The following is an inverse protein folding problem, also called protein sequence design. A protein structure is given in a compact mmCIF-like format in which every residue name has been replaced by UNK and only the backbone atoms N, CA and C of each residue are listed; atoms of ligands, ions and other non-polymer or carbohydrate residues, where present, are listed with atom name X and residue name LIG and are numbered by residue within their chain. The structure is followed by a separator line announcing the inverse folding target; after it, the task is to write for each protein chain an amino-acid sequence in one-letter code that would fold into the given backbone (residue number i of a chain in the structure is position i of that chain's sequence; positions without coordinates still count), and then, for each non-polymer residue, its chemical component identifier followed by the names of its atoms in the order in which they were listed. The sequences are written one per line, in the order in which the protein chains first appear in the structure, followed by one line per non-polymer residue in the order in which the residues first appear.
data_IF_040492173913
#
_entry.id   IF_040492173913
#
_cell.length_a   1.000
_cell.length_b   1.000
_cell.length_c   1.000
_cell.angle_alpha   90.00
_cell.angle_beta   90.00
_cell.angle_gamma   90.00
#
_symmetry.space_group_name_H-M   'P 1'
#
loop_
_entity.id
_entity.type
_entity.pdbx_description
1 polymer ?
#
# COMPACT_ATOMS: atom_id res chain seq x y z
N UNK A 1 35.71 42.87 -23.34
CA UNK A 1 34.60 42.91 -23.94
C UNK A 1 34.10 41.29 -24.19
N UNK A 2 33.52 40.87 -23.09
CA UNK A 2 32.97 39.42 -23.22
C UNK A 2 31.54 39.29 -24.93
N UNK A 3 32.11 38.64 -25.30
CA UNK A 3 31.72 37.93 -26.59
C UNK A 3 30.19 37.59 -26.53
N UNK A 4 28.96 38.59 -26.82
CA UNK A 4 28.04 38.32 -26.30
C UNK A 4 27.43 37.06 -26.58
N UNK A 5 28.20 36.94 -27.99
CA UNK A 5 27.45 35.01 -28.23
C UNK A 5 27.70 33.64 -27.28
N UNK A 6 29.17 34.02 -26.54
CA UNK A 6 29.77 33.08 -25.90
C UNK A 6 28.70 33.00 -24.88
N UNK A 7 28.01 33.84 -24.12
CA UNK A 7 27.28 34.29 -22.84
C UNK A 7 25.97 33.89 -22.99
N UNK A 8 25.60 33.65 -24.33
CA UNK A 8 24.41 33.48 -24.96
C UNK A 8 24.17 31.91 -25.19
N UNK A 9 25.83 31.09 -25.60
CA UNK A 9 25.72 30.21 -25.56
C UNK A 9 25.79 29.02 -24.16
N UNK A 10 26.48 29.98 -23.29
CA UNK A 10 26.28 28.78 -22.10
C UNK A 10 25.34 28.91 -21.15
N UNK A 11 24.39 30.29 -21.53
CA UNK A 11 22.96 30.12 -21.03
C UNK A 11 22.13 29.42 -21.71
N UNK A 12 22.10 28.92 -22.97
CA UNK A 12 21.54 27.74 -23.38
C UNK A 12 22.03 26.39 -22.52
N UNK A 13 23.59 26.40 -22.72
CA UNK A 13 23.86 24.89 -22.01
C UNK A 13 23.46 24.60 -20.74
N UNK A 14 23.42 26.16 -19.87
CA UNK A 14 23.35 25.34 -18.80
C UNK A 14 21.53 25.31 -18.37
N UNK A 15 20.96 25.89 -18.97
CA UNK A 15 19.80 25.70 -19.22
C UNK A 15 18.90 24.15 -20.08
N UNK A 16 19.53 23.84 -20.49
CA UNK A 16 19.89 22.08 -21.04
C UNK A 16 20.21 21.51 -19.61
N UNK A 17 21.54 21.46 -19.28
CA UNK A 17 21.89 20.86 -18.31
C UNK A 17 20.82 21.03 -17.28
N UNK A 18 20.59 21.70 -16.68
CA UNK A 18 19.46 21.79 -15.54
C UNK A 18 18.42 20.95 -16.17
N UNK A 19 17.33 21.44 -17.00
CA UNK A 19 16.24 20.67 -18.04
C UNK A 19 16.52 19.04 -17.96
N UNK A 20 17.85 18.65 -18.12
CA UNK A 20 18.54 17.07 -17.99
C UNK A 20 18.54 16.48 -16.95
N UNK A 21 19.10 17.52 -15.65
CA UNK A 21 19.07 16.68 -14.73
C UNK A 21 17.63 16.68 -13.65
N UNK A 22 16.43 17.52 -14.08
CA UNK A 22 15.22 17.86 -13.58
C UNK A 22 14.39 16.39 -14.38
N UNK A 23 14.78 16.16 -15.44
CA UNK A 23 14.27 15.01 -16.06
C UNK A 23 14.77 13.73 -16.20
N UNK A 24 15.99 13.25 -15.59
CA UNK A 24 16.69 12.37 -15.05
C UNK A 24 16.12 11.78 -13.64
N UNK A 25 15.86 13.16 -12.52
CA UNK A 25 15.25 13.39 -11.53
C UNK A 25 13.88 12.50 -11.73
N UNK A 26 12.70 12.63 -12.39
CA UNK A 26 11.63 12.65 -12.04
C UNK A 26 11.69 11.65 -13.25
N UNK A 27 12.03 10.09 -13.02
CA UNK A 27 12.04 9.01 -13.25
C UNK A 27 10.47 8.00 -12.48
N UNK A 28 9.30 8.84 -12.98
CA UNK A 28 8.56 8.00 -12.78
C UNK A 28 8.09 6.59 -12.68
N UNK A 29 9.11 5.87 -11.89
CA UNK A 29 9.30 3.80 -11.87
C UNK A 29 7.39 3.29 -11.79
N UNK A 30 7.14 2.56 -12.69
CA UNK A 30 6.09 2.22 -12.33
C UNK A 30 6.04 0.84 -12.45
N UNK A 31 5.72 -0.09 -11.64
CA UNK A 31 5.98 -1.77 -11.12
C UNK A 31 4.46 -2.43 -10.80
N UNK A 32 4.42 -3.67 -11.34
CA UNK A 32 3.49 -4.62 -11.72
C UNK A 32 3.59 -5.11 -10.17
N UNK A 33 2.11 -5.14 -9.33
CA UNK A 33 1.18 -5.87 -8.83
C UNK A 33 0.47 -6.46 -8.94
N UNK A 34 0.48 -7.88 -8.21
CA UNK A 34 -0.27 -8.59 -8.43
C UNK A 34 -1.55 -8.45 -7.06
N UNK A 35 -2.88 -7.95 -7.41
CA UNK A 35 -3.71 -8.05 -6.08
C UNK A 35 -4.71 -9.60 -6.25
N UNK A 36 -5.22 -10.01 -5.21
CA UNK A 36 -5.95 -11.04 -5.04
C UNK A 36 -7.48 -10.69 -4.61
N UNK A 37 -8.07 -11.02 -5.02
CA UNK A 37 -9.77 -10.84 -5.16
C UNK A 37 -10.42 -12.16 -5.04
N UNK A 38 -11.70 -11.93 -4.57
CA UNK A 38 -12.62 -12.93 -5.20
C UNK A 38 -13.29 -13.17 -5.89
N UNK A 39 -13.54 -13.62 -6.88
CA UNK A 39 -14.49 -13.96 -7.99
C UNK A 39 -15.97 -13.94 -7.72
N UNK A 40 -16.64 -13.06 -7.90
CA UNK A 40 -18.34 -12.96 -7.40
C UNK A 40 -19.40 -14.16 -7.78
N UNK A 41 -18.41 -14.71 -9.10
CA UNK A 41 -19.19 -15.96 -9.60
C UNK A 41 -19.28 -16.95 -9.48
N UNK A 42 -17.98 -17.47 -9.19
CA UNK A 42 -17.32 -18.60 -8.89
C UNK A 42 -16.81 -18.74 -7.48
N UNK A 43 -16.95 -17.72 -6.77
CA UNK A 43 -16.30 -17.68 -5.21
C UNK A 43 -14.42 -17.70 -5.23
N UNK A 44 -14.20 -17.84 -6.00
CA UNK A 44 -12.55 -18.53 -6.16
C UNK A 44 -11.87 -17.42 -5.75
N UNK A 45 -10.31 -17.60 -5.22
CA UNK A 45 -9.75 -16.63 -5.07
C UNK A 45 -8.66 -16.47 -6.67
N UNK A 46 -8.99 -15.39 -7.68
CA UNK A 46 -8.84 -14.61 -8.39
C UNK A 46 -7.01 -13.52 -8.07
N UNK A 47 -6.57 -13.24 -9.16
CA UNK A 47 -5.36 -12.87 -9.33
C UNK A 47 -5.57 -11.72 -10.25
N UNK A 48 -5.35 -10.54 -9.93
CA UNK A 48 -5.18 -9.18 -11.21
C UNK A 48 -3.92 -8.70 -11.20
N UNK A 49 -3.29 -8.46 -12.09
CA UNK A 49 -2.43 -7.66 -12.01
C UNK A 49 -2.38 -6.21 -12.90
N UNK A 50 -1.77 -5.24 -12.04
CA UNK A 50 -1.67 -3.73 -12.09
C UNK A 50 -0.33 -3.13 -12.18
N UNK A 51 -0.49 -2.28 -13.11
CA UNK A 51 0.91 -1.36 -12.97
C UNK A 51 0.67 -0.24 -11.94
N UNK A 52 1.00 0.05 -10.91
CA UNK A 52 1.38 1.26 -9.61
C UNK A 52 2.37 1.87 -9.68
N UNK A 53 2.28 3.51 -9.19
CA UNK A 53 3.55 3.89 -9.41
C UNK A 53 4.50 3.67 -7.97
N UNK A 54 5.81 2.92 -8.79
CA UNK A 54 6.57 2.39 -7.66
C UNK A 54 7.13 3.53 -6.72
N UNK A 55 7.18 3.12 -5.22
CA UNK A 55 7.96 3.78 -4.14
C UNK A 55 9.45 3.32 -3.73
N UNK A 56 9.69 4.14 -3.13
CA UNK A 56 11.47 3.38 -2.57
C UNK A 56 11.50 2.70 -1.12
N UNK A 57 10.41 3.51 -0.65
CA UNK A 57 10.36 3.46 0.59
C UNK A 57 9.24 1.86 0.80
N UNK A 58 9.32 0.96 1.75
CA UNK A 58 8.52 -0.12 1.86
C UNK A 58 7.40 0.25 2.54
N UNK A 59 7.53 1.45 3.32
CA UNK A 59 6.38 1.64 3.89
C UNK A 59 5.16 2.29 3.10
N UNK A 60 6.24 3.19 2.08
CA UNK A 60 5.14 4.35 1.10
C UNK A 60 4.35 2.72 0.34
N UNK A 61 5.27 2.16 0.04
CA UNK A 61 4.99 0.93 -1.04
C UNK A 61 3.91 -0.03 -0.41
N UNK A 62 3.62 -0.20 0.91
CA UNK A 62 2.66 -0.94 1.38
C UNK A 62 1.42 -0.20 1.67
N UNK A 63 1.91 0.97 2.09
CA UNK A 63 0.42 2.27 1.95
C UNK A 63 -0.08 2.02 0.39
N UNK A 64 0.68 2.55 -0.31
CA UNK A 64 -0.35 2.25 -1.68
C UNK A 64 -0.71 0.92 -2.22
N UNK A 65 0.03 0.07 -1.63
CA UNK A 65 -0.98 -1.15 -2.54
C UNK A 65 -2.13 -1.53 -1.58
N UNK A 66 -2.28 -1.28 -0.13
CA UNK A 66 -3.40 -0.99 0.50
C UNK A 66 -4.38 -0.16 0.29
N UNK A 67 -4.18 0.95 -0.33
CA UNK A 67 -4.93 2.33 -0.74
C UNK A 67 -5.60 1.57 -2.56
N UNK A 68 -4.45 1.05 -2.99
CA UNK A 68 -5.04 0.33 -3.78
C UNK A 68 -5.84 -0.38 -4.21
N UNK A 69 -5.35 -1.55 -3.00
CA UNK A 69 -6.59 -2.60 -2.77
C UNK A 69 -7.82 -2.50 -2.20
N UNK A 70 -8.33 -1.25 -1.66
CA UNK A 70 -9.18 -0.76 -0.88
C UNK A 70 -10.04 0.34 -2.19
N UNK A 71 -9.50 0.61 -3.14
CA UNK A 71 -10.42 1.19 -4.08
C UNK A 71 -10.78 0.23 -4.41
N UNK A 72 -10.58 -1.53 -4.81
CA UNK A 72 -11.21 -2.24 -4.96
C UNK A 72 -10.91 -3.14 -6.80
N UNK A 73 -11.33 -4.05 -7.39
CA UNK A 73 -10.74 -4.89 -8.15
C UNK A 73 -11.34 -3.53 -9.58
N UNK A 74 -10.06 -3.77 -10.94
CA UNK A 74 -10.77 -3.59 -11.68
C UNK A 74 -11.88 -4.18 -12.34
N UNK A 75 -12.01 -5.43 -12.27
CA UNK A 75 -12.99 -6.10 -13.21
C UNK A 75 -14.01 -6.36 -11.73
N UNK A 76 -15.01 -5.72 -13.08
CA UNK A 76 -16.42 -6.02 -12.61
C UNK A 76 -16.59 -7.71 -11.83
N UNK A 77 -15.89 -8.43 -12.24
CA UNK A 77 -16.29 -9.75 -11.97
C UNK A 77 -15.33 -10.12 -10.46
N UNK A 78 -14.89 -9.62 -10.11
CA UNK A 78 -13.88 -9.51 -8.57
C UNK A 78 -14.65 -9.02 -7.56
N UNK A 79 -14.79 -9.05 -6.43
CA UNK A 79 -15.04 -8.54 -5.38
C UNK A 79 -14.21 -7.33 -4.24
N UNK A 80 -15.00 -6.48 -3.64
CA UNK A 80 -13.98 -5.52 -2.77
C UNK A 80 -14.04 -6.31 -1.82
N UNK A 81 -12.68 -6.01 -1.01
CA UNK A 81 -12.27 -6.37 0.13
C UNK A 81 -12.94 -5.34 1.56
N UNK A 82 -12.99 -4.42 0.84
CA UNK A 82 -12.96 -3.13 1.81
C UNK A 82 -14.53 -2.37 1.68
N UNK A 83 -14.89 -1.90 2.66
CA UNK A 83 -16.16 -1.11 2.34
C UNK A 83 -15.49 0.10 1.76
N UNK A 84 -16.16 0.91 0.78
CA UNK A 84 -16.05 2.20 0.29
C UNK A 84 -15.45 3.09 1.12
N UNK A 85 -14.45 3.88 0.86
CA UNK A 85 -13.95 5.02 1.83
C UNK A 85 -13.05 4.94 3.49
N UNK A 86 -13.16 3.91 3.05
CA UNK A 86 -12.32 3.29 3.91
C UNK A 86 -11.18 3.62 4.60
N UNK A 87 -10.13 4.67 5.57
CA UNK A 87 -9.19 5.26 5.73
C UNK A 87 -8.97 4.48 6.99
N UNK A 88 -7.44 3.84 6.82
CA UNK A 88 -7.02 3.44 8.08
C UNK A 88 -6.78 4.16 9.28
N UNK A 89 -6.85 3.36 10.34
CA UNK A 89 -6.41 4.64 11.91
C UNK A 89 -4.82 5.01 12.03
N UNK A 90 -4.33 4.02 11.74
CA UNK A 90 -3.07 3.66 11.60
C UNK A 90 -2.25 2.62 10.11
N UNK A 91 -0.81 3.47 9.98
CA UNK A 91 -0.18 2.35 9.04
C UNK A 91 1.50 2.62 9.62
N UNK A 92 2.20 1.63 9.57
CA UNK A 92 3.83 1.90 9.91
C UNK A 92 4.50 0.29 9.63
N UNK A 93 5.27 0.15 9.65
CA UNK A 93 6.05 -0.80 9.40
C UNK A 93 7.33 -0.87 9.86
N UNK A 94 7.70 -1.72 10.96
CA UNK A 94 8.62 -1.77 12.12
C UNK A 94 9.64 -3.26 11.38
N UNK A 95 10.55 -3.30 11.84
CA UNK A 95 11.54 -4.85 11.57
C UNK A 95 10.94 -5.85 10.71
N UNK A 96 10.71 -5.37 9.77
CA UNK A 96 9.41 -6.04 8.27
C UNK A 96 8.00 -6.49 8.77
N UNK A 97 8.06 -5.82 9.93
CA UNK A 97 6.20 -6.33 10.30
C UNK A 97 5.67 -5.38 9.92
N UNK A 98 4.50 -5.71 8.78
CA UNK A 98 3.52 -4.27 8.50
C UNK A 98 1.84 -4.28 9.70
N UNK A 99 2.13 -2.94 10.64
CA UNK A 99 0.94 -2.99 11.39
C UNK A 99 0.01 -2.02 10.77
N UNK A 100 -1.58 -2.43 10.74
CA UNK A 100 -2.40 -1.56 10.02
C UNK A 100 -3.48 -2.07 11.22
N UNK A 101 -3.97 -0.35 11.27
CA UNK A 101 -5.12 -0.47 12.34
C UNK A 101 -6.45 0.19 11.68
N UNK A 102 -7.45 -0.87 11.42
CA UNK A 102 -8.47 -0.46 10.67
C UNK A 102 -9.41 0.49 11.66
N UNK A 103 -10.20 1.15 11.03
CA UNK A 103 -11.42 2.07 12.21
C UNK A 103 -12.57 1.23 12.13
N UNK A 104 -13.47 0.36 13.18
CA UNK A 104 -14.35 0.48 13.65
C UNK A 104 -15.61 0.42 12.21
N UNK A 105 -15.81 1.05 11.63
CA UNK A 105 -16.09 0.87 10.65
C UNK A 105 -16.00 0.10 9.51
N UNK A 106 -15.09 -0.48 9.26
CA UNK A 106 -14.79 -1.60 8.77
C UNK A 106 -15.60 -2.56 8.82
N UNK A 107 -15.76 -3.45 10.20
CA UNK A 107 -16.58 -4.45 10.48
C UNK A 107 -18.08 -3.64 10.49
N UNK A 108 -18.38 -2.81 10.79
CA UNK A 108 -20.09 -2.36 10.49
C UNK A 108 -20.67 -2.27 9.41
N UNK A 109 -19.71 -0.90 8.70
CA UNK A 109 -19.92 -1.84 6.98
C UNK A 109 -19.31 -2.37 6.38
N UNK A 110 -19.12 -3.88 6.82
CA UNK A 110 -18.88 -4.56 5.74
C UNK A 110 -20.29 -5.64 5.61
N UNK A 111 -20.61 -5.39 4.84
CA UNK A 111 -21.61 -6.12 4.23
C UNK A 111 -21.92 -7.33 3.10
N UNK A 112 -20.90 -8.10 3.14
CA UNK A 112 -20.63 -9.82 2.74
C UNK A 112 -21.42 -10.66 3.68
N UNK A 113 -22.22 -11.53 2.96
CA UNK A 113 -23.01 -12.41 3.78
C UNK A 113 -22.03 -13.68 3.32
N UNK A 114 -21.44 -13.65 2.05
CA UNK A 114 -20.59 -15.10 1.85
C UNK A 114 -19.46 -15.04 2.32
N UNK A 115 -18.66 -13.98 3.18
CA UNK A 115 -17.46 -14.07 3.52
C UNK A 115 -17.12 -13.50 4.99
N UNK A 116 -16.60 -14.21 5.66
CA UNK A 116 -16.04 -14.10 7.71
C UNK A 116 -15.26 -12.60 7.25
N UNK A 117 -14.98 -11.90 8.15
CA UNK A 117 -14.31 -10.81 8.13
C UNK A 117 -12.92 -11.28 8.54
N UNK A 118 -12.58 -12.24 9.11
CA UNK A 118 -11.17 -12.92 9.28
C UNK A 118 -11.09 -13.42 8.05
N UNK A 119 -11.32 -14.04 6.96
CA UNK A 119 -10.98 -14.27 5.67
C UNK A 119 -10.85 -13.42 5.11
N UNK A 120 -11.33 -12.16 4.77
CA UNK A 120 -11.13 -11.34 4.36
C UNK A 120 -10.32 -10.42 4.60
N UNK A 121 -9.92 -10.21 5.98
CA UNK A 121 -8.72 -9.52 6.70
C UNK A 121 -7.24 -10.62 6.12
N UNK A 122 -7.49 -11.49 6.15
CA UNK A 122 -6.25 -12.93 5.53
C UNK A 122 -5.86 -12.24 3.94
N UNK A 123 -6.87 -12.21 3.08
CA UNK A 123 -6.51 -11.97 2.06
C UNK A 123 -5.86 -10.55 1.88
N UNK A 124 -5.82 -9.59 2.95
CA UNK A 124 -5.03 -8.47 2.56
C UNK A 124 -3.61 -8.64 3.16
N UNK A 125 -4.15 -9.31 4.48
CA UNK A 125 -2.78 -9.61 4.69
C UNK A 125 -1.51 -10.35 3.84
N UNK A 126 -2.47 -11.44 2.86
CA UNK A 126 -1.61 -11.99 1.84
C UNK A 126 -1.28 -11.09 0.80
N UNK A 127 -2.16 -10.30 0.07
CA UNK A 127 -1.64 -9.28 -1.04
C UNK A 127 -0.62 -8.48 -0.13
N UNK A 128 -0.78 -8.19 0.84
CA UNK A 128 0.52 -7.61 0.99
C UNK A 128 2.19 -7.94 0.94
N UNK A 129 2.26 -9.15 1.90
CA UNK A 129 3.09 -10.21 1.61
C UNK A 129 3.56 -10.81 0.47
N UNK A 130 2.47 -10.79 -0.48
CA UNK A 130 2.68 -11.19 -1.89
C UNK A 130 3.43 -10.47 -2.66
N UNK A 131 3.38 -9.03 -2.72
CA UNK A 131 3.61 -7.90 -3.26
C UNK A 131 5.24 -7.14 -2.67
N UNK A 132 5.55 -7.51 -1.54
CA UNK A 132 6.29 -6.52 -0.62
C UNK A 132 7.45 -7.99 0.13
N UNK A 133 8.27 -8.64 -0.84
CA UNK A 133 9.07 -9.90 -0.44
C UNK A 133 9.42 -9.45 1.60
N UNK A 134 10.27 -8.22 1.62
CA UNK A 134 10.89 -7.78 2.63
C UNK A 134 10.14 -7.81 3.74
N UNK A 135 8.48 -7.43 3.64
CA UNK A 135 7.59 -8.14 5.09
C UNK A 135 7.12 -9.47 4.79
N UNK A 136 7.58 -9.87 6.00
CA UNK A 136 7.50 -11.42 6.93
C UNK A 136 5.73 -11.78 7.46
N UNK A 137 5.36 -10.24 8.05
CA UNK A 137 4.65 -10.06 8.95
C UNK A 137 3.98 -9.15 8.49
N UNK A 138 2.45 -9.40 8.61
CA UNK A 138 1.14 -8.28 8.46
C UNK A 138 -0.10 -8.89 10.11
N UNK A 139 0.15 -7.34 10.80
CA UNK A 139 -0.59 -7.67 11.51
C UNK A 139 -1.82 -6.55 11.31
N UNK A 140 -3.00 -7.47 11.70
CA UNK A 140 -4.33 -6.11 11.16
C UNK A 140 -5.07 -6.21 12.60
N UNK A 141 -5.20 -4.86 12.88
CA UNK A 141 -6.04 -4.96 14.24
C UNK A 141 -7.40 -3.75 13.83
N UNK A 142 -8.71 -3.73 14.27
CA UNK A 142 -9.72 -3.16 14.25
C UNK A 142 -10.37 -1.73 15.47
N UNK A 143 -9.77 -0.88 15.35
CA UNK A 143 -9.69 0.10 16.46
C UNK A 143 -9.24 -0.59 17.58
N UNK A 144 -7.66 -0.79 17.38
CA UNK A 144 -6.57 -1.88 18.47
C UNK A 144 -7.09 -2.89 18.94
N UNK A 145 -7.81 -3.57 18.13
CA UNK A 145 -7.73 -4.88 18.83
C UNK A 145 -7.66 -5.91 17.55
N UNK A 146 -7.01 -7.04 18.28
CA UNK A 146 -6.87 -8.03 17.12
C UNK A 146 -7.94 -8.62 16.29
N UNK A 147 -7.66 -9.21 14.87
CA UNK A 147 -8.41 -10.22 13.97
C UNK A 147 -8.05 -11.55 13.91
N UNK A 148 -8.74 -12.67 14.08
CA UNK A 148 -8.05 -13.61 13.70
C UNK A 148 -7.31 -13.97 14.55
N UNK A 149 -7.15 -16.06 14.19
CA UNK A 149 -7.13 -16.57 15.49
C UNK A 149 -5.65 -16.52 15.87
N UNK A 150 -5.52 -16.49 17.17
CA UNK A 150 -4.27 -16.81 17.51
C UNK A 150 -3.88 -15.67 18.72
N UNK A 151 -4.80 -15.01 19.60
CA UNK A 151 -4.45 -13.95 20.60
C UNK A 151 -3.67 -14.41 21.71
N UNK A 152 -3.06 -15.61 21.98
CA UNK A 152 -2.77 -16.66 23.01
C UNK A 152 -0.99 -16.34 22.45
N UNK A 153 -0.27 -15.58 21.56
CA UNK A 153 1.24 -15.34 22.04
C UNK A 153 1.41 -14.52 21.17
N UNK A 154 1.04 -13.57 20.86
CA UNK A 154 1.92 -12.26 20.64
C UNK A 154 1.56 -11.13 21.75
N UNK A 155 2.45 -11.14 22.16
CA UNK A 155 3.45 -9.86 23.25
C UNK A 155 3.31 -8.29 22.66
N UNK A 156 2.34 -7.99 22.45
CA UNK A 156 1.94 -6.08 21.90
C UNK A 156 3.61 -5.64 22.30
N UNK A 157 4.80 -4.82 21.53
CA UNK A 157 5.84 -4.23 22.39
C UNK A 157 4.59 -3.05 23.37
N UNK A 158 4.50 -3.09 24.71
CA UNK A 158 4.31 -2.21 25.38
C UNK A 158 4.21 -0.74 24.35
N UNK A 159 3.11 0.02 24.37
CA UNK A 159 3.46 1.96 24.37
C UNK A 159 4.71 2.15 24.93
N UNK A 160 5.12 2.82 24.07
CA UNK A 160 6.39 3.75 24.45
C UNK A 160 5.71 4.81 25.09
N UNK A 161 6.33 4.80 26.32
CA UNK A 161 5.87 5.93 27.06
C UNK A 161 6.87 7.16 27.04
N UNK A 162 6.02 8.13 26.07
CA UNK A 162 6.22 10.06 25.79
C UNK A 162 6.26 10.45 27.13
N UNK A 163 7.76 9.97 28.08
CA UNK A 163 8.22 10.79 29.27
C UNK A 163 9.25 10.42 29.08
N UNK A 164 10.74 11.05 28.30
CA UNK A 164 11.84 11.43 29.08
C UNK A 164 12.63 12.04 27.97
#
# INVERSE_FOLDING_TARGET
MFNRRLVLILIIVASFVISLFFFFRNDTRYTKVTYQFYNELSGDLVNESRYILWEESDKRMSIKIVDELFLGPISVFNKKLAPFDISYNSFYVRNKIAYIDLPIEFVTNFNDKEYAIDEIVDIIKSNIKHNIKKINQVILTINGHLIGIGVDNMEFPQELDDNK
#
